data_IF_989291833177
#
_entry.id   IF_989291833177
#
_cell.length_a   1.000
_cell.length_b   1.000
_cell.length_c   1.000
_cell.angle_alpha   90.00
_cell.angle_beta   90.00
_cell.angle_gamma   90.00
#
_symmetry.space_group_name_H-M   'P 1'
#
loop_
_entity.id
_entity.type
_entity.pdbx_description
1 polymer ?
#
# COMPACT_ATOMS: atom_id res chain seq x y z
N UNK A 1 6.36 6.24 17.81
CA UNK A 1 7.16 4.92 17.92
C UNK A 1 8.32 5.32 18.89
N UNK A 2 8.43 4.37 20.05
CA UNK A 2 9.62 4.60 20.88
C UNK A 2 10.92 4.61 20.23
N UNK A 3 11.90 5.31 20.61
CA UNK A 3 13.54 5.12 20.68
C UNK A 3 14.02 4.00 20.29
N UNK A 4 14.21 2.80 21.62
CA UNK A 4 14.73 2.00 21.50
C UNK A 4 14.14 0.85 20.07
N UNK A 5 13.02 0.88 20.28
CA UNK A 5 11.92 0.38 18.96
C UNK A 5 12.15 1.34 17.98
N UNK A 6 12.56 1.91 17.47
CA UNK A 6 13.54 2.67 16.36
C UNK A 6 14.50 2.07 16.14
N UNK A 7 15.39 2.15 16.95
CA UNK A 7 16.94 1.57 17.05
C UNK A 7 16.69 0.05 16.35
N UNK A 8 15.73 -0.42 17.06
CA UNK A 8 15.84 -2.14 16.53
C UNK A 8 15.54 -2.21 15.12
N UNK A 9 14.53 -1.30 14.90
CA UNK A 9 13.96 -1.15 13.45
C UNK A 9 14.97 -0.86 12.38
N UNK A 10 16.07 0.13 12.78
CA UNK A 10 16.97 0.91 11.91
C UNK A 10 17.66 -0.87 11.65
N UNK A 11 18.26 -1.39 12.74
CA UNK A 11 19.04 -2.40 12.45
C UNK A 11 18.36 -4.13 12.06
N UNK A 12 17.38 -3.46 11.82
CA UNK A 12 16.67 -5.03 11.36
C UNK A 12 16.84 -5.20 9.87
N UNK A 13 17.46 -6.46 9.35
CA UNK A 13 17.34 -6.99 7.99
C UNK A 13 15.98 -6.54 7.22
N UNK A 14 15.61 -5.32 7.05
CA UNK A 14 13.94 -5.68 6.60
C UNK A 14 13.48 -6.14 5.45
N UNK A 15 14.41 -6.07 4.72
CA UNK A 15 14.41 -6.83 3.00
C UNK A 15 14.13 -8.44 3.53
N UNK A 16 15.32 -8.98 3.94
CA UNK A 16 15.33 -10.24 4.87
C UNK A 16 13.95 -11.23 5.19
N UNK A 17 13.50 -9.93 6.33
CA UNK A 17 12.27 -10.48 7.18
C UNK A 17 11.13 -10.36 6.63
N UNK A 18 11.18 -9.24 5.64
CA UNK A 18 10.00 -8.85 4.48
C UNK A 18 9.78 -10.71 4.04
N UNK A 19 10.91 -11.27 3.51
CA UNK A 19 11.22 -12.15 2.26
C UNK A 19 10.70 -13.18 3.11
N UNK A 20 11.21 -13.64 4.43
CA UNK A 20 10.72 -14.95 5.24
C UNK A 20 9.49 -14.52 5.18
N UNK A 21 8.65 -13.47 5.76
CA UNK A 21 6.95 -13.46 6.03
C UNK A 21 6.40 -13.61 4.80
N UNK A 22 6.87 -12.84 3.39
CA UNK A 22 6.32 -13.32 2.46
C UNK A 22 6.36 -14.54 2.11
N UNK A 23 6.85 -15.36 2.21
CA UNK A 23 7.45 -16.74 2.37
C UNK A 23 6.24 -17.79 3.01
N UNK A 24 6.13 -17.56 4.47
CA UNK A 24 5.92 -17.73 5.40
C UNK A 24 3.72 -17.70 5.17
N UNK A 25 3.60 -16.31 4.59
CA UNK A 25 2.12 -15.94 3.90
C UNK A 25 1.49 -16.91 2.93
N UNK A 26 2.69 -17.55 2.05
CA UNK A 26 2.65 -18.41 0.91
C UNK A 26 2.64 -19.33 1.28
N UNK A 27 2.59 -20.28 2.20
CA UNK A 27 2.78 -21.26 2.93
C UNK A 27 0.90 -21.98 2.81
N UNK A 28 1.49 -23.13 1.95
CA UNK A 28 -0.34 -24.00 1.66
C UNK A 28 -0.53 -25.32 2.43
N UNK A 29 0.03 -25.04 3.69
CA UNK A 29 -0.35 -25.85 5.26
C UNK A 29 -1.30 -26.04 5.50
N UNK A 30 -2.06 -26.47 5.49
CA UNK A 30 -3.90 -27.12 5.49
C UNK A 30 -4.11 -26.28 6.85
N UNK A 31 -3.83 -26.98 7.95
CA UNK A 31 -4.23 -26.54 9.54
C UNK A 31 -3.52 -24.65 9.29
N UNK A 32 -1.97 -24.76 9.33
CA UNK A 32 -1.49 -23.85 9.88
C UNK A 32 -2.19 -22.51 8.93
N UNK A 33 -2.41 -22.27 7.59
CA UNK A 33 -2.87 -21.43 6.37
C UNK A 33 -4.18 -20.75 6.81
N UNK A 34 -5.30 -22.37 7.24
CA UNK A 34 -6.42 -21.88 8.34
C UNK A 34 -6.74 -20.93 8.92
N UNK A 35 -6.44 -21.53 10.26
CA UNK A 35 -6.19 -20.99 11.26
C UNK A 35 -5.59 -19.65 11.46
N UNK A 36 -4.11 -19.49 10.21
CA UNK A 36 -3.67 -17.77 10.15
C UNK A 36 -4.80 -16.93 9.52
N UNK A 37 -4.90 -17.39 8.26
CA UNK A 37 -6.70 -16.71 7.87
C UNK A 37 -7.48 -16.23 8.23
N UNK A 38 -7.95 -17.65 9.04
CA UNK A 38 -9.08 -16.79 9.44
C UNK A 38 -9.17 -16.23 10.96
N UNK A 39 -7.88 -15.97 11.70
CA UNK A 39 -7.23 -15.35 12.52
C UNK A 39 -7.29 -13.27 12.04
N UNK A 40 -6.44 -13.72 10.66
CA UNK A 40 -6.56 -12.42 9.64
C UNK A 40 -7.41 -12.18 9.53
N UNK A 41 -8.78 -12.45 9.24
CA UNK A 41 -9.89 -11.79 8.72
C UNK A 41 -10.76 -11.44 9.95
N UNK A 42 -10.89 -12.34 10.67
CA UNK A 42 -11.80 -11.96 12.15
C UNK A 42 -11.00 -11.07 12.77
N UNK A 43 -9.37 -10.62 13.03
CA UNK A 43 -8.93 -9.69 13.66
C UNK A 43 -9.24 -8.06 12.94
N UNK A 44 -8.71 -8.41 11.69
CA UNK A 44 -8.52 -7.32 10.47
C UNK A 44 -10.82 -7.03 10.59
N UNK A 45 -11.07 -7.32 11.09
CA UNK A 45 -13.00 -7.44 10.53
C UNK A 45 -13.03 -7.65 8.74
N UNK A 46 -12.33 -8.21 8.20
CA UNK A 46 -12.81 -8.20 6.67
C UNK A 46 -14.09 -8.27 6.25
N UNK A 47 -14.46 -7.26 5.28
CA UNK A 47 -15.78 -7.97 4.66
C UNK A 47 -15.58 -8.91 3.73
N UNK A 48 -16.15 -10.08 3.65
CA UNK A 48 -16.16 -11.31 3.11
C UNK A 48 -17.17 -11.41 2.36
N UNK A 49 -18.55 -10.29 2.38
CA UNK A 49 -19.37 -10.62 1.93
C UNK A 49 -19.53 -10.07 0.08
N UNK A 50 -18.52 -8.89 0.24
CA UNK A 50 -18.22 -8.28 -1.43
C UNK A 50 -17.02 -9.11 -2.10
N UNK A 51 -16.32 -10.49 -1.28
CA UNK A 51 -14.99 -11.18 -1.91
C UNK A 51 -15.93 -11.98 -3.02
N UNK A 52 -15.15 -12.39 -3.91
CA UNK A 52 -15.62 -13.10 -4.83
C UNK A 52 -15.65 -14.18 -4.61
N UNK A 53 -15.08 -14.94 -3.49
CA UNK A 53 -14.88 -16.47 -3.57
C UNK A 53 -15.28 -16.30 -1.34
N UNK A 54 -15.94 -17.08 -0.88
CA UNK A 54 -16.08 -17.34 0.78
C UNK A 54 -14.65 -17.77 1.26
N UNK A 55 -14.57 -17.26 2.40
CA UNK A 55 -13.09 -16.92 3.08
C UNK A 55 -12.16 -18.64 3.01
N UNK A 56 -13.22 -20.30 2.73
CA UNK A 56 -12.51 -20.95 3.15
C UNK A 56 -11.91 -21.17 1.74
N UNK A 57 -12.27 -20.73 0.59
CA UNK A 57 -11.29 -20.60 -0.98
C UNK A 57 -10.44 -20.25 -1.01
N UNK A 58 -9.79 -19.23 0.12
CA UNK A 58 -8.55 -18.89 -0.09
C UNK A 58 -7.46 -19.72 0.58
N UNK A 59 -6.33 -20.51 0.07
CA UNK A 59 -5.37 -21.20 0.19
C UNK A 59 -4.61 -20.82 1.66
N UNK A 60 -4.54 -19.26 2.12
CA UNK A 60 -3.37 -18.67 2.64
C UNK A 60 -3.96 -17.06 2.77
N UNK A 61 -3.05 -16.33 3.49
CA UNK A 61 -3.18 -15.08 3.73
C UNK A 61 -2.87 -14.11 2.30
N UNK A 62 -1.61 -14.38 1.89
CA UNK A 62 -1.66 -14.10 0.84
C UNK A 62 -2.63 -13.97 -0.63
N UNK A 63 -2.98 -14.92 -1.00
CA UNK A 63 -4.60 -15.08 -1.76
C UNK A 63 -5.96 -14.05 -1.05
N UNK A 64 -5.73 -14.47 -0.29
CA UNK A 64 -6.65 -13.99 1.16
C UNK A 64 -7.04 -12.10 0.93
N UNK A 65 -5.69 -11.68 1.08
CA UNK A 65 -5.01 -10.21 0.84
C UNK A 65 -5.08 -9.18 -0.51
N UNK A 66 -4.91 -10.35 -1.68
CA UNK A 66 -4.97 -9.47 -2.42
C UNK A 66 -6.55 -10.27 -3.81
N UNK A 67 -7.82 -10.84 -2.78
CA UNK A 67 -8.39 -11.21 -3.21
C UNK A 67 -9.45 -10.45 -4.13
N UNK A 68 -10.25 -11.21 -5.20
CA UNK A 68 -11.16 -10.08 -5.77
C UNK A 68 -12.36 -10.02 -5.18
N UNK A 69 -13.00 -8.94 -5.83
CA UNK A 69 -14.47 -8.22 -5.26
C UNK A 69 -15.32 -9.35 -6.29
N UNK A 70 -16.70 -9.29 -5.94
CA UNK A 70 -18.25 -9.44 -6.90
C UNK A 70 -17.53 -8.69 -7.80
N UNK A 71 -18.64 -9.27 -8.92
CA UNK A 71 -19.15 -7.96 -10.00
C UNK A 71 -19.71 -6.92 -9.49
N UNK A 72 -19.61 -5.53 -10.19
CA UNK A 72 -20.17 -4.64 -9.42
C UNK A 72 -20.11 -3.94 -7.80
N UNK A 73 -18.99 -5.13 -7.21
CA UNK A 73 -19.43 -4.45 -5.57
C UNK A 73 -18.45 -3.00 -5.59
N UNK A 74 -17.58 -2.52 -6.80
CA UNK A 74 -17.24 -1.43 -6.80
C UNK A 74 -17.91 -0.47 -8.43
N UNK A 75 -18.69 0.45 -7.87
CA UNK A 75 -19.59 1.01 -9.35
C UNK A 75 -18.48 2.26 -9.78
N UNK A 76 -17.76 1.75 -10.97
CA UNK A 76 -17.14 3.07 -11.44
C UNK A 76 -17.72 4.18 -12.00
N UNK A 77 -17.18 5.28 -11.55
CA UNK A 77 -17.89 6.69 -11.93
C UNK A 77 -18.09 7.04 -12.98
N UNK A 78 -18.70 7.22 -13.99
CA UNK A 78 -18.29 8.43 -15.02
C UNK A 78 -17.45 9.75 -14.98
N UNK A 79 -16.59 9.43 -14.74
CA UNK A 79 -15.50 10.66 -14.71
C UNK A 79 -13.89 10.13 -15.60
N UNK A 80 -13.69 11.06 -15.64
CA UNK A 80 -12.13 11.48 -16.15
C UNK A 80 -11.39 10.12 -15.44
N UNK A 81 -11.21 10.59 -14.17
CA UNK A 81 -10.18 10.39 -13.42
C UNK A 81 -11.15 9.77 -12.29
N UNK A 82 -10.81 8.23 -11.73
CA UNK A 82 -12.01 7.34 -10.26
C UNK A 82 -10.63 7.09 -9.81
N UNK A 83 -10.91 7.14 -8.58
CA UNK A 83 -10.20 6.37 -7.32
C UNK A 83 -9.33 4.69 -7.86
N UNK A 84 -8.12 4.59 -7.63
CA UNK A 84 -7.39 3.53 -7.95
C UNK A 84 -7.49 2.31 -6.91
N UNK A 85 -8.48 2.95 -5.70
CA UNK A 85 -8.44 2.37 -4.61
C UNK A 85 -8.93 2.43 -3.87
N UNK A 86 -9.13 1.24 -2.97
CA UNK A 86 -10.37 1.44 -1.84
C UNK A 86 -8.93 1.45 -0.36
N UNK A 87 -9.60 3.16 0.13
CA UNK A 87 -8.94 3.37 0.99
C UNK A 87 -9.12 5.03 1.88
N UNK A 88 -8.58 5.56 2.52
CA UNK A 88 -9.12 6.63 3.04
C UNK A 88 -7.90 7.72 2.59
N UNK A 89 -8.20 9.09 1.96
CA UNK A 89 -7.75 10.32 1.13
C UNK A 89 -6.94 10.53 2.56
N UNK A 90 -5.93 11.01 2.95
CA UNK A 90 -5.31 11.22 3.87
C UNK A 90 -4.76 12.54 3.10
N UNK A 91 -4.63 13.10 2.57
CA UNK A 91 -4.40 14.56 1.60
C UNK A 91 -4.19 14.45 0.21
N UNK A 92 -4.96 15.44 -0.45
CA UNK A 92 -5.03 15.87 -1.70
C UNK A 92 -4.05 17.65 -1.81
N UNK A 93 -4.26 17.90 -3.19
CA UNK A 93 -4.13 18.96 -3.25
C UNK A 93 -2.45 19.57 -4.25
N UNK A 94 -2.50 20.63 -5.06
CA UNK A 94 -0.96 20.87 -5.54
C UNK A 94 0.03 19.97 -5.33
N UNK A 95 1.05 19.53 -6.24
CA UNK A 95 2.10 18.81 -6.06
C UNK A 95 2.97 19.39 -5.14
N UNK A 96 3.41 20.90 -5.12
CA UNK A 96 4.34 21.75 -4.89
C UNK A 96 3.87 21.79 -3.17
N UNK A 97 2.63 21.16 -2.52
CA UNK A 97 2.33 21.26 -0.64
C UNK A 97 2.10 19.62 -0.61
N UNK A 98 3.22 18.63 -1.14
CA UNK A 98 3.17 17.51 -0.45
C UNK A 98 3.95 17.54 0.88
N UNK A 99 2.87 16.95 1.65
CA UNK A 99 3.84 16.77 2.88
C UNK A 99 3.64 15.52 3.52
N UNK A 100 4.41 15.08 4.11
CA UNK A 100 4.63 13.31 4.62
C UNK A 100 4.03 13.26 6.12
N UNK A 101 4.07 13.96 6.97
CA UNK A 101 3.75 14.95 7.97
C UNK A 101 4.30 15.61 8.80
N UNK A 102 3.69 16.38 9.95
CA UNK A 102 4.09 17.41 11.17
C UNK A 102 5.37 18.04 10.31
N UNK A 103 5.07 18.83 9.02
CA UNK A 103 5.64 19.64 8.45
C UNK A 103 7.31 19.45 7.51
N UNK A 104 7.18 17.62 7.05
CA UNK A 104 7.81 16.90 6.64
C UNK A 104 7.59 17.06 5.45
N UNK A 105 8.17 17.54 4.60
CA UNK A 105 7.89 17.68 3.35
C UNK A 105 8.63 16.73 2.24
N UNK A 106 8.29 16.52 1.32
CA UNK A 106 8.93 15.72 -0.03
C UNK A 106 8.95 15.89 -1.12
N UNK A 107 9.71 16.44 -2.12
CA UNK A 107 9.87 16.66 -3.86
C UNK A 107 9.35 15.49 -4.35
N UNK A 108 8.30 15.83 -5.57
CA UNK A 108 7.60 15.22 -6.91
C UNK A 108 8.67 14.20 -7.07
N UNK A 109 10.28 15.03 -7.27
CA UNK A 109 11.52 14.57 -7.70
C UNK A 109 11.95 13.36 -6.79
N UNK A 110 12.32 13.57 -5.55
CA UNK A 110 12.79 13.02 -4.97
C UNK A 110 11.65 11.82 -5.08
N UNK A 111 10.18 11.68 -4.99
CA UNK A 111 9.13 10.56 -4.62
C UNK A 111 9.57 9.48 -6.05
N UNK A 112 9.77 10.18 -7.58
CA UNK A 112 9.71 9.60 -8.68
C UNK A 112 11.12 9.07 -9.23
N UNK A 113 11.96 9.85 -7.99
CA UNK A 113 13.27 9.12 -8.29
C UNK A 113 13.79 9.84 -10.06
N UNK A 114 13.45 10.63 -10.67
CA UNK A 114 13.39 10.89 -11.77
C UNK A 114 13.01 12.60 -11.71
N UNK A 115 13.99 13.09 -12.49
CA UNK A 115 13.54 14.76 -12.19
C UNK A 115 13.02 15.14 -13.28
N UNK A 116 13.47 14.74 -14.70
CA UNK A 116 12.58 14.86 -16.24
C UNK A 116 11.28 14.39 -15.73
N UNK A 117 11.00 13.38 -15.43
CA UNK A 117 9.28 13.16 -14.92
C UNK A 117 8.58 14.01 -14.25
N UNK A 118 9.35 14.19 -12.74
CA UNK A 118 8.62 15.32 -12.50
C UNK A 118 8.79 16.88 -12.59
N UNK A 119 9.09 17.51 -13.23
CA UNK A 119 8.80 18.69 -13.98
C UNK A 119 7.63 18.24 -15.13
N UNK A 120 7.45 16.88 -15.47
CA UNK A 120 6.09 16.85 -16.42
C UNK A 120 5.07 17.58 -15.54
N UNK A 121 4.45 17.09 -14.14
CA UNK A 121 4.01 17.43 -13.08
C UNK A 121 4.16 18.61 -12.21
N UNK A 122 5.20 19.09 -12.66
CA UNK A 122 4.99 20.14 -11.89
C UNK A 122 4.68 21.18 -10.98
N UNK A 123 3.05 21.16 -12.12
CA UNK A 123 1.94 21.65 -11.33
C UNK A 123 0.81 21.42 -11.65
N UNK A 124 0.80 19.79 -11.46
CA UNK A 124 -0.15 18.64 -11.03
C UNK A 124 -0.86 18.94 -9.87
N UNK A 125 -1.53 18.05 -9.75
CA UNK A 125 -2.07 17.26 -8.38
C UNK A 125 -1.81 16.12 -7.96
N UNK A 126 -2.24 15.87 -6.70
CA UNK A 126 -1.52 14.60 -6.18
C UNK A 126 -2.89 14.46 -5.17
N UNK A 127 -2.77 13.11 -4.95
CA UNK A 127 -3.62 12.58 -3.83
C UNK A 127 -2.66 11.45 -3.45
N UNK A 128 -2.73 11.23 -1.88
CA UNK A 128 -2.64 10.28 -0.87
C UNK A 128 -3.18 9.47 -0.36
N UNK A 129 -3.58 8.57 -0.64
CA UNK A 129 -4.43 7.32 -0.23
C UNK A 129 -3.92 6.59 0.76
N UNK A 130 -4.29 6.04 2.11
CA UNK A 130 -3.74 4.86 2.77
C UNK A 130 -5.07 3.89 2.81
N UNK A 131 -4.25 2.41 2.30
CA UNK A 131 -4.89 1.54 2.32
C UNK A 131 -4.63 0.22 3.51
N UNK A 132 -5.67 0.24 4.60
CA UNK A 132 -5.42 -0.57 5.98
C UNK A 132 -5.76 -1.76 5.52
N UNK A 133 -5.12 -2.57 5.95
CA UNK A 133 -5.36 -4.33 6.30
C UNK A 133 -6.35 -5.02 5.90
N UNK A 134 -8.03 -4.23 5.85
CA UNK A 134 -9.11 -4.75 5.96
C UNK A 134 -9.34 -4.21 4.58
N UNK A 135 -8.77 -3.29 3.81
CA UNK A 135 -9.01 -2.61 2.66
C UNK A 135 -9.15 -3.79 1.06
N UNK A 136 -9.70 -3.83 0.32
CA UNK A 136 -9.61 -4.05 -1.22
C UNK A 136 -8.28 -3.54 -1.71
N UNK A 137 -6.72 -4.78 -1.67
CA UNK A 137 -5.64 -4.40 -2.07
C UNK A 137 -4.90 -4.88 -3.64
N UNK A 138 -6.07 -4.50 -4.58
CA UNK A 138 -5.44 -4.54 -5.76
C UNK A 138 -5.99 -3.28 -6.21
N UNK A 139 -4.83 -2.62 -7.04
CA UNK A 139 -4.69 -1.22 -7.36
C UNK A 139 -5.23 -1.18 -9.04
N UNK A 140 -6.38 -0.04 -9.41
CA UNK A 140 -6.27 -0.01 -10.82
C UNK A 140 -5.85 1.15 -11.33
N UNK A 141 -6.19 0.94 -12.60
CA UNK A 141 -5.69 1.91 -13.10
C UNK A 141 -6.94 3.77 -13.08
N UNK A 142 -6.37 4.44 -12.39
CA UNK A 142 -7.23 5.53 -12.25
C UNK A 142 -8.09 6.32 -13.55
N UNK A 143 -6.92 5.99 -14.42
CA UNK A 143 -7.60 7.05 -15.83
C UNK A 143 -7.36 5.18 -17.01
N UNK A 144 -7.76 5.92 -17.89
CA UNK A 144 -8.19 5.35 -19.35
C UNK A 144 -7.10 5.40 -19.94
N UNK A 145 -6.03 4.78 -20.31
CA UNK A 145 -4.67 4.89 -20.71
C UNK A 145 -3.96 4.08 -21.08
N UNK A 146 -2.70 3.90 -21.95
CA UNK A 146 -2.03 2.54 -22.29
C UNK A 146 -0.56 3.12 -21.40
N UNK A 147 0.16 1.44 -20.85
CA UNK A 147 1.33 1.81 -20.41
C UNK A 147 2.39 1.84 -20.98
N UNK A 148 3.07 2.96 -21.08
CA UNK A 148 4.30 3.62 -21.83
C UNK A 148 5.16 2.97 -21.37
N UNK A 149 5.48 3.14 -20.03
CA UNK A 149 6.52 2.70 -19.52
C UNK A 149 6.80 2.14 -17.78
N UNK A 150 7.49 1.71 -17.31
CA UNK A 150 7.65 1.45 -16.26
C UNK A 150 9.35 1.33 -15.34
N UNK A 151 9.12 1.25 -14.58
CA UNK A 151 10.63 1.79 -13.65
C UNK A 151 10.48 1.40 -12.09
N UNK A 152 11.50 0.40 -11.71
CA UNK A 152 11.77 -0.28 -10.35
C UNK A 152 12.63 0.82 -9.85
N UNK A 153 12.29 1.66 -8.93
CA UNK A 153 13.09 1.85 -7.76
C UNK A 153 12.97 0.79 -6.43
N UNK A 154 14.13 0.43 -6.42
CA UNK A 154 14.82 -0.42 -5.17
C UNK A 154 14.78 0.71 -4.46
N UNK A 155 14.03 0.20 -2.41
CA UNK A 155 14.24 0.91 -1.16
C UNK A 155 14.37 0.17 -0.17
N UNK A 156 13.62 0.78 0.60
CA UNK A 156 13.64 0.15 2.47
C UNK A 156 12.11 0.00 2.34
N UNK A 157 12.28 -1.09 3.61
CA UNK A 157 10.77 -1.60 3.84
C UNK A 157 10.71 -1.38 5.78
N UNK A 158 10.33 -0.02 5.52
CA UNK A 158 9.61 0.98 6.66
C UNK A 158 8.48 0.74 7.11
N UNK A 159 7.51 0.06 8.39
CA UNK A 159 6.51 0.07 8.25
C UNK A 159 6.07 1.10 8.29
N UNK A 160 4.34 1.52 7.25
CA UNK A 160 3.60 2.40 7.16
C UNK A 160 2.68 3.23 8.18
N UNK A 161 3.16 3.50 9.16
CA UNK A 161 2.35 3.67 10.27
C UNK A 161 2.54 5.04 10.57
N UNK A 162 1.92 5.65 11.77
CA UNK A 162 1.93 7.22 11.99
C UNK A 162 3.06 7.32 13.20
N UNK A 163 3.70 6.15 13.90
CA UNK A 163 5.33 6.63 14.04
C UNK A 163 6.28 6.55 13.12
N UNK A 164 6.03 5.97 12.24
CA UNK A 164 7.39 5.55 11.26
C UNK A 164 7.04 7.08 10.56
N UNK A 165 5.71 7.55 10.03
CA UNK A 165 5.60 8.71 9.26
C UNK A 165 6.13 9.93 9.81
N UNK A 166 5.71 10.27 11.10
CA UNK A 166 6.26 11.13 11.67
C UNK A 166 7.86 11.37 11.97
N UNK A 167 8.23 9.66 11.97
CA UNK A 167 9.60 10.53 12.59
C UNK A 167 11.16 9.95 11.60
N UNK A 168 10.33 9.28 10.14
CA UNK A 168 11.41 8.85 9.33
C UNK A 168 11.29 9.96 8.30
N UNK A 169 12.32 10.77 7.57
CA UNK A 169 12.38 11.75 7.19
C UNK A 169 12.32 10.94 5.39
N UNK A 170 11.44 11.43 4.67
CA UNK A 170 11.29 10.92 3.39
C UNK A 170 10.94 9.77 2.99
N UNK A 171 9.94 9.17 3.67
CA UNK A 171 9.72 7.80 4.14
C UNK A 171 9.45 6.99 3.07
N UNK A 172 8.07 8.30 2.44
CA UNK A 172 7.52 7.58 0.51
C UNK A 172 8.53 7.48 -0.20
N UNK A 173 9.90 8.42 -0.28
CA UNK A 173 10.86 8.50 -0.95
C UNK A 173 11.69 7.12 -1.16
N UNK A 174 12.00 6.99 0.18
CA UNK A 174 12.76 5.72 0.92
C UNK A 174 12.17 4.44 0.54
N UNK A 175 10.95 4.28 0.49
CA UNK A 175 10.50 2.92 0.63
C UNK A 175 10.34 2.44 -0.99
N UNK A 176 10.05 1.55 -0.98
CA UNK A 176 9.73 0.35 -2.32
C UNK A 176 8.05 0.19 -2.48
#
# INVERSE_FOLDING_TARGET
MNTPFYVFMKLLPKCAVSRAFGFLTRLKLPVLSTVAKNWFASYYKLDMQEAEFPLEHYKNISELFIRHLKEGARPIANSEVVSPVDGVLSQSGPVENMIQAKGKTYTLASLLRDEKLAEQFAHGSFATIYLAPFNYHRIHSPVKGKVIGASYCPGTLWPVNKGSVERIEGLFCINE
#
